data_IF_874555497877
#
_entry.id   IF_874555497877
#
_cell.length_a   1.000
_cell.length_b   1.000
_cell.length_c   1.000
_cell.angle_alpha   90.00
_cell.angle_beta   90.00
_cell.angle_gamma   90.00
#
_symmetry.space_group_name_H-M   'P 1'
#
loop_
_entity.id
_entity.type
_entity.pdbx_description
1 polymer ?
#
# COMPACT_ATOMS: atom_id res chain seq x y z
N UNK A 1 11.01 -7.18 -3.02
CA UNK A 1 10.10 -7.81 -3.08
C UNK A 1 9.29 -8.18 -1.63
N UNK A 2 10.05 -8.76 -0.83
CA UNK A 2 8.86 -9.10 0.77
C UNK A 2 8.68 -8.12 1.34
N UNK A 3 9.83 -6.69 0.90
CA UNK A 3 9.78 -5.94 2.00
C UNK A 3 8.11 -4.99 1.66
N UNK A 4 7.96 -4.84 0.14
CA UNK A 4 6.70 -4.14 -0.61
C UNK A 4 5.55 -5.05 -0.59
N UNK A 5 5.78 -6.57 -0.30
CA UNK A 5 4.09 -7.34 -0.06
C UNK A 5 4.08 -7.34 1.79
N UNK A 6 5.17 -6.74 2.51
CA UNK A 6 4.71 -7.26 3.91
C UNK A 6 3.96 -5.65 3.89
N UNK A 7 4.87 -5.31 3.27
CA UNK A 7 4.26 -3.31 3.20
C UNK A 7 2.84 -3.18 3.08
N UNK A 8 2.32 -3.98 1.88
CA UNK A 8 0.99 -3.93 1.45
C UNK A 8 -0.09 -4.93 2.00
N UNK A 9 0.56 -5.59 2.63
CA UNK A 9 -0.65 -6.49 3.32
C UNK A 9 -0.99 -5.86 4.91
N UNK A 10 0.04 -5.46 5.58
CA UNK A 10 -0.15 -4.42 6.50
C UNK A 10 -1.04 -3.52 6.40
N UNK A 11 -0.82 -2.51 5.03
CA UNK A 11 -1.54 -1.36 4.80
C UNK A 11 -2.81 -1.85 4.40
N UNK A 12 -3.05 -3.26 3.84
CA UNK A 12 -5.06 -3.62 3.68
C UNK A 12 -5.28 -4.48 4.12
N UNK A 13 -4.75 -4.52 5.61
CA UNK A 13 -5.35 -4.85 6.96
C UNK A 13 -5.82 -3.74 7.47
N UNK A 14 -5.08 -3.06 7.67
CA UNK A 14 -5.20 -1.55 8.27
C UNK A 14 -6.54 -0.84 7.18
N UNK A 15 -6.71 -0.54 6.02
CA UNK A 15 -7.84 -0.21 5.28
C UNK A 15 -8.92 -0.79 5.72
N UNK A 16 -8.95 -2.08 5.92
CA UNK A 16 -9.88 -3.27 6.08
C UNK A 16 -10.82 -2.97 7.14
N UNK A 17 -9.70 -2.67 8.72
CA UNK A 17 -10.12 -2.36 9.87
C UNK A 17 -10.63 -0.98 9.65
N UNK A 18 -10.15 -0.25 9.22
CA UNK A 18 -10.96 1.27 9.13
C UNK A 18 -12.23 1.47 8.43
N UNK A 19 -12.53 0.45 7.39
CA UNK A 19 -13.62 0.34 7.06
C UNK A 19 -14.57 -0.27 7.72
N UNK A 20 -14.39 -1.52 8.20
CA UNK A 20 -15.34 -2.59 9.31
C UNK A 20 -15.58 -1.68 9.95
N UNK A 21 -14.58 -1.24 11.12
CA UNK A 21 -14.91 -0.66 12.34
C UNK A 21 -16.16 0.33 12.04
N UNK A 22 -16.59 1.70 11.33
CA UNK A 22 -17.35 2.20 11.13
C UNK A 22 -19.14 1.85 11.04
N UNK A 23 -18.62 0.08 10.26
CA UNK A 23 -19.85 -0.57 9.67
C UNK A 23 -20.62 -0.80 10.45
N UNK A 24 -19.79 -1.69 11.77
CA UNK A 24 -19.80 -2.19 12.56
C UNK A 24 -20.40 -1.34 13.97
N UNK A 25 -19.78 0.40 13.80
CA UNK A 25 -20.18 1.02 15.22
C UNK A 25 -21.72 1.44 14.24
N UNK A 26 -22.03 1.55 13.17
CA UNK A 26 -23.38 1.85 12.43
C UNK A 26 -24.36 0.63 12.73
N UNK A 27 -24.47 -0.50 12.77
CA UNK A 27 -25.08 -1.52 12.71
C UNK A 27 -25.23 -1.79 14.34
N UNK A 28 -24.09 -1.68 15.42
CA UNK A 28 -23.94 -2.36 16.82
C UNK A 28 -24.70 -1.13 17.59
N UNK A 29 -24.12 0.27 17.33
CA UNK A 29 -24.03 1.44 18.18
C UNK A 29 -25.74 1.31 18.36
N UNK A 30 -27.01 1.60 17.47
CA UNK A 30 -27.96 2.16 18.10
C UNK A 30 -28.93 0.56 18.45
N UNK A 31 -28.00 -0.51 18.56
CA UNK A 31 -28.94 -1.62 19.53
C UNK A 31 -28.10 -1.75 20.60
N UNK A 32 -27.06 -1.26 21.08
CA UNK A 32 -26.60 -1.13 22.25
C UNK A 32 -25.63 0.49 22.70
N UNK A 33 -26.50 1.31 23.24
CA UNK A 33 -25.80 2.43 23.09
C UNK A 33 -24.15 2.43 23.95
N UNK A 34 -24.44 2.14 24.91
CA UNK A 34 -23.26 2.01 25.87
C UNK A 34 -22.14 1.69 25.30
N UNK A 35 -21.92 0.81 23.84
CA UNK A 35 -20.78 0.54 22.95
C UNK A 35 -20.22 1.46 22.17
N UNK A 36 -21.32 2.99 22.21
CA UNK A 36 -20.83 3.90 21.05
C UNK A 36 -19.23 4.86 21.67
N UNK A 37 -19.12 4.91 23.04
CA UNK A 37 -17.94 5.57 23.17
C UNK A 37 -16.52 4.61 23.26
N UNK A 38 -16.92 3.03 23.72
CA UNK A 38 -15.68 2.09 23.41
C UNK A 38 -15.49 2.00 21.84
N UNK A 39 -16.28 2.06 20.78
CA UNK A 39 -16.02 2.33 19.50
C UNK A 39 -15.55 3.52 19.19
N UNK A 40 -15.70 4.55 19.44
CA UNK A 40 -15.08 6.00 19.61
C UNK A 40 -13.49 5.65 20.10
N UNK A 41 -13.71 5.37 21.42
CA UNK A 41 -11.97 4.90 21.85
C UNK A 41 -11.00 4.03 21.06
N UNK A 42 -11.67 2.62 20.27
CA UNK A 42 -11.36 2.01 19.91
C UNK A 42 -10.25 2.29 18.31
N UNK A 43 -11.46 3.68 17.72
CA UNK A 43 -11.02 4.15 16.61
C UNK A 43 -10.29 5.25 16.68
N UNK A 44 -9.91 5.97 18.11
CA UNK A 44 -8.94 7.38 18.30
C UNK A 44 -8.01 5.92 18.26
N UNK A 45 -7.80 4.77 19.14
CA UNK A 45 -6.51 4.31 18.98
C UNK A 45 -5.92 3.76 18.37
N UNK A 46 -6.86 3.62 17.02
CA UNK A 46 -6.44 2.28 16.16
C UNK A 46 -5.88 3.92 15.20
N UNK A 47 -6.02 4.99 14.83
CA UNK A 47 -5.78 6.33 14.43
C UNK A 47 -4.35 6.78 14.98
N UNK A 48 -4.22 6.53 16.35
CA UNK A 48 -2.80 7.22 16.72
C UNK A 48 -1.70 5.72 16.47
N UNK A 49 -2.17 4.79 16.49
CA UNK A 49 -1.59 3.50 15.91
C UNK A 49 -0.87 3.19 14.36
N UNK A 50 -2.19 3.66 13.65
CA UNK A 50 -1.84 3.94 12.46
C UNK A 50 -0.77 4.99 12.18
N UNK A 51 -0.59 6.47 12.71
CA UNK A 51 -0.02 7.80 12.56
C UNK A 51 1.05 7.41 13.54
N UNK A 52 1.58 7.25 14.26
CA UNK A 52 2.93 6.47 15.06
C UNK A 52 3.47 5.46 14.58
N UNK A 53 2.75 4.17 14.21
CA UNK A 53 3.96 3.21 14.18
C UNK A 53 3.60 2.40 12.77
N UNK A 54 2.69 2.56 12.25
CA UNK A 54 2.29 1.61 10.82
C UNK A 54 2.89 2.87 9.30
N UNK A 55 2.47 4.28 10.11
CA UNK A 55 3.00 4.74 8.81
C UNK A 55 4.79 4.99 8.72
N UNK A 56 5.39 4.80 9.66
CA UNK A 56 6.91 5.08 9.78
C UNK A 56 7.51 3.48 9.59
N UNK A 57 6.96 2.67 10.02
CA UNK A 57 7.53 1.41 9.20
C UNK A 57 7.07 1.25 8.37
N UNK A 58 6.05 1.67 7.87
CA UNK A 58 5.48 1.10 6.07
C UNK A 58 6.33 2.82 5.01
N UNK A 59 6.71 3.46 5.55
CA UNK A 59 7.78 4.17 4.64
C UNK A 59 9.24 3.91 4.59
N UNK A 60 9.79 2.99 6.00
CA UNK A 60 11.02 2.82 5.68
C UNK A 60 11.35 1.34 5.47
N UNK A 61 9.39 0.25 5.10
CA UNK A 61 10.14 -0.65 4.30
C UNK A 61 9.91 -0.31 2.69
N UNK A 62 9.08 0.84 2.22
CA UNK A 62 8.56 1.05 0.95
C UNK A 62 10.23 2.14 0.58
N UNK A 63 11.11 2.73 1.60
CA UNK A 63 12.12 3.27 1.01
C UNK A 63 13.17 2.37 0.90
N UNK A 64 13.36 1.11 1.61
CA UNK A 64 14.13 -0.04 1.63
C UNK A 64 13.89 -0.72 -0.09
N UNK A 65 13.24 -0.92 -0.04
CA UNK A 65 12.61 -1.78 -1.43
C UNK A 65 12.70 -1.12 -2.66
N UNK A 66 12.39 0.49 -2.43
CA UNK A 66 12.69 1.61 -3.73
C UNK A 66 14.86 1.46 -3.99
N UNK A 67 15.16 1.51 -2.86
CA UNK A 67 16.85 1.49 -2.86
C UNK A 67 17.05 0.58 -3.34
N UNK A 68 16.77 -0.92 -3.48
CA UNK A 68 17.35 -2.06 -3.78
C UNK A 68 16.82 -2.52 -4.87
N UNK A 69 15.94 -1.88 -5.58
CA UNK A 69 14.98 -1.79 -6.90
C UNK A 69 16.09 -0.40 -7.70
N UNK A 70 16.52 0.19 -7.08
CA UNK A 70 17.48 1.22 -7.77
C UNK A 70 18.69 0.75 -7.85
N UNK A 71 19.80 0.12 -6.89
CA UNK A 71 20.84 -0.43 -7.00
C UNK A 71 20.79 -1.76 -8.15
N UNK A 72 20.14 -2.42 -7.73
CA UNK A 72 19.79 -3.13 -9.41
C UNK A 72 19.45 -2.49 -10.30
N UNK A 73 18.72 -1.65 -10.78
CA UNK A 73 18.70 -1.02 -12.15
C UNK A 73 20.07 -0.17 -12.51
N UNK A 74 20.82 0.02 -11.29
CA UNK A 74 22.01 0.69 -11.51
C UNK A 74 23.02 0.04 -12.14
N UNK A 75 23.00 -1.21 -11.04
CA UNK A 75 24.03 -2.35 -11.58
C UNK A 75 24.03 -3.02 -12.62
N UNK A 76 22.92 -3.35 -13.06
CA UNK A 76 22.09 -4.31 -14.39
C UNK A 76 22.63 -2.74 -15.85
N UNK A 77 22.49 -1.73 -15.48
CA UNK A 77 22.47 -0.85 -16.73
C UNK A 77 23.47 0.17 -16.75
N UNK A 78 24.83 -0.43 -15.47
CA UNK A 78 26.00 0.44 -15.52
C UNK A 78 26.05 2.19 -15.04
N UNK A 79 24.74 2.09 -14.73
CA UNK A 79 24.83 3.80 -14.22
C UNK A 79 25.26 4.31 -12.99
N UNK A 80 25.75 5.51 -12.51
CA UNK A 80 25.87 5.88 -11.70
C UNK A 80 25.23 5.86 -10.72
N UNK A 81 25.35 5.17 -9.33
CA UNK A 81 24.65 5.90 -8.08
C UNK A 81 24.86 6.86 -7.61
N UNK A 82 23.28 7.29 -7.89
CA UNK A 82 22.86 9.12 -6.96
C UNK A 82 22.87 9.07 -5.70
N UNK A 83 24.03 9.38 -4.74
CA UNK A 83 23.52 9.62 -3.50
C UNK A 83 23.11 10.71 -2.81
N UNK A 84 22.86 11.77 -4.01
CA UNK A 84 22.24 12.79 -3.46
C UNK A 84 20.42 12.57 -3.48
N UNK A 85 20.02 11.54 -4.33
CA UNK A 85 18.31 11.08 -4.43
C UNK A 85 18.27 10.45 -3.49
N UNK A 86 19.03 8.74 -3.43
CA UNK A 86 18.69 7.58 -2.71
C UNK A 86 19.65 7.45 -1.46
N UNK A 87 20.44 8.51 -1.08
CA UNK A 87 21.35 7.93 0.04
C UNK A 87 22.43 7.25 -0.09
N UNK A 88 22.81 6.72 0.60
CA UNK A 88 24.43 5.55 0.60
C UNK A 88 23.07 3.74 0.04
N UNK A 89 23.75 3.11 -0.52
CA UNK A 89 23.28 1.63 -1.14
C UNK A 89 23.17 1.17 0.05
N UNK A 90 22.23 0.06 -0.49
CA UNK A 90 21.95 -0.93 0.93
C UNK A 90 23.22 -2.33 0.87
N UNK A 91 23.40 -2.35 1.86
CA UNK A 91 25.05 -3.34 2.49
C UNK A 91 24.28 -4.66 1.73
N UNK A 92 25.68 -4.73 1.20
CA UNK A 92 25.73 -6.30 1.06
C UNK A 92 24.99 -7.55 1.62
N UNK A 93 25.24 -7.59 2.96
CA UNK A 93 25.07 -8.45 3.92
C UNK A 93 23.38 -7.76 4.31
N UNK A 94 22.58 -6.73 4.35
CA UNK A 94 21.21 -7.06 3.74
C UNK A 94 20.79 -7.25 3.05
N UNK A 95 21.18 -7.14 1.72
CA UNK A 95 20.65 -7.90 0.42
C UNK A 95 21.08 -9.14 0.33
N UNK A 96 22.18 -9.57 0.90
CA UNK A 96 22.17 -11.33 1.36
C UNK A 96 20.96 -11.75 2.19
N UNK A 97 21.03 -10.90 3.21
CA UNK A 97 19.89 -11.92 4.12
C UNK A 97 18.75 -11.71 3.60
N UNK A 98 18.42 -10.63 2.41
CA UNK A 98 16.28 -10.53 1.74
C UNK A 98 16.83 -11.70 0.68
N UNK A 99 17.87 -12.52 0.61
CA UNK A 99 17.48 -13.19 -0.70
C UNK A 99 18.02 -15.14 0.09
N UNK A 100 18.15 -14.71 1.41
CA UNK A 100 18.04 -16.53 1.83
C UNK A 100 17.18 -17.05 1.41
N UNK A 101 15.66 -16.27 1.69
CA UNK A 101 14.53 -17.16 1.15
C UNK A 101 14.31 -17.40 0.19
N UNK A 102 14.18 -18.49 -0.71
CA UNK A 102 13.71 -18.80 -2.01
C UNK A 102 12.66 -18.00 -2.80
N UNK A 103 12.28 -17.52 -4.08
CA UNK A 103 11.67 -17.12 -4.42
C UNK A 103 10.49 -18.37 -4.90
N UNK A 104 9.21 -18.09 -5.02
CA UNK A 104 8.51 -19.17 -5.39
C UNK A 104 9.01 -19.17 -7.25
N UNK A 105 9.05 -20.27 -8.14
CA UNK A 105 8.96 -20.69 -9.06
C UNK A 105 8.66 -19.49 -10.04
N UNK A 106 7.26 -19.37 -10.26
CA UNK A 106 6.46 -18.30 -10.96
C UNK A 106 6.90 -17.13 -10.42
N UNK A 107 7.36 -16.47 -9.69
CA UNK A 107 7.85 -14.98 -9.37
C UNK A 107 9.68 -15.36 -9.74
N UNK A 108 10.58 -16.37 -9.36
CA UNK A 108 11.47 -15.93 -10.23
C UNK A 108 11.41 -16.15 -11.81
N UNK A 109 9.88 -16.64 -12.77
CA UNK A 109 10.24 -16.58 -13.72
C UNK A 109 9.77 -15.22 -14.24
N UNK A 110 8.92 -14.27 -13.57
CA UNK A 110 8.35 -13.33 -13.31
C UNK A 110 9.66 -12.30 -13.74
N UNK A 111 10.18 -12.34 -12.45
CA UNK A 111 11.76 -11.41 -12.59
C UNK A 111 12.82 -11.56 -13.51
N UNK A 112 13.13 -13.07 -14.05
CA UNK A 112 14.29 -13.25 -15.03
C UNK A 112 13.50 -12.62 -16.28
N UNK A 113 12.47 -12.45 -16.85
CA UNK A 113 11.75 -12.28 -17.51
C UNK A 113 11.17 -10.32 -16.89
N UNK A 114 11.72 -9.87 -16.55
CA UNK A 114 11.40 -8.15 -15.93
C UNK A 114 11.42 -7.57 -17.27
N UNK A 115 12.65 -7.69 -17.98
CA UNK A 115 12.89 -6.58 -18.85
C UNK A 115 12.59 -7.43 -20.00
N UNK A 116 11.96 -6.71 -21.30
CA UNK A 116 12.40 -7.16 -22.88
C UNK A 116 13.41 -7.90 -23.25
N UNK A 117 13.39 -9.03 -23.53
CA UNK A 117 14.95 -9.69 -24.32
C UNK A 117 15.43 -8.84 -25.53
N UNK A 118 14.54 -7.69 -25.75
CA UNK A 118 15.06 -7.47 -27.15
C UNK A 118 16.70 -6.41 -26.53
N UNK A 119 16.32 -6.09 -25.14
CA UNK A 119 17.18 -5.31 -24.02
C UNK A 119 19.00 -5.63 -24.10
N UNK A 120 18.91 -6.96 -24.83
CA UNK A 120 20.18 -7.53 -24.35
C UNK A 120 20.98 -7.28 -25.63
N UNK A 121 20.04 -7.01 -26.91
CA UNK A 121 20.77 -6.86 -28.16
C UNK A 121 21.03 -5.31 -28.47
N UNK A 122 20.36 -4.26 -27.28
CA UNK A 122 20.57 -2.74 -28.08
C UNK A 122 21.41 -2.31 -27.58
N UNK A 123 22.42 -1.05 -27.89
CA UNK A 123 22.86 -0.43 -27.14
C UNK A 123 22.51 0.32 -26.10
N UNK A 124 23.66 0.08 -24.99
CA UNK A 124 23.30 0.42 -23.80
C UNK A 124 22.83 1.95 -23.20
N UNK A 125 22.73 2.76 -24.64
CA UNK A 125 22.40 3.84 -24.08
C UNK A 125 20.45 3.85 -25.03
N UNK A 126 20.13 2.98 -25.15
CA UNK A 126 19.12 2.70 -25.46
C UNK A 126 18.07 1.37 -24.60
N UNK A 127 18.92 0.35 -24.39
CA UNK A 127 18.61 -0.43 -23.21
C UNK A 127 18.11 0.07 -22.11
N UNK A 128 19.30 0.81 -21.60
CA UNK A 128 18.91 1.96 -20.34
C UNK A 128 17.21 2.74 -20.61
N UNK A 129 17.15 3.31 -21.28
CA UNK A 129 15.43 4.39 -22.15
C UNK A 129 14.07 3.37 -21.75
N UNK A 130 14.75 2.17 -22.55
CA UNK A 130 13.88 1.31 -22.74
C UNK A 130 13.21 0.32 -21.18
N UNK A 131 14.89 0.03 -20.14
CA UNK A 131 14.47 -0.06 -18.59
C UNK A 131 13.35 0.50 -18.25
N UNK A 132 14.20 2.14 -18.14
CA UNK A 132 13.23 3.06 -17.46
C UNK A 132 12.05 3.04 -18.01
N UNK A 133 11.63 3.35 -19.24
CA UNK A 133 10.17 3.04 -19.71
C UNK A 133 9.61 1.73 -19.09
N UNK A 134 10.08 0.93 -18.62
CA UNK A 134 9.51 -0.50 -18.42
C UNK A 134 8.94 -0.66 -16.84
N UNK A 135 9.58 0.30 -16.03
CA UNK A 135 9.82 1.19 -14.71
C UNK A 135 8.78 1.62 -14.45
N UNK A 136 8.71 2.65 -15.76
CA UNK A 136 7.58 3.97 -14.78
C UNK A 136 6.19 2.90 -15.40
N UNK A 137 6.63 2.44 -17.15
CA UNK A 137 4.91 1.99 -17.23
C UNK A 137 4.60 1.11 -16.37
N UNK A 138 5.36 -0.13 -15.36
CA UNK A 138 4.58 -0.40 -14.38
C UNK A 138 4.35 -0.16 -13.55
N UNK A 139 5.02 1.33 -12.72
CA UNK A 139 4.63 1.84 -11.78
C UNK A 139 2.92 2.79 -12.20
N UNK A 140 3.02 3.14 -13.25
CA UNK A 140 1.86 3.58 -13.26
C UNK A 140 0.72 2.89 -13.67
N UNK A 141 1.21 1.82 -14.14
CA UNK A 141 0.08 0.54 -13.92
C UNK A 141 -0.56 0.13 -12.60
N UNK A 142 0.48 0.23 -11.90
CA UNK A 142 -0.08 -0.25 -10.15
C UNK A 142 -0.68 0.93 -9.28
N UNK A 143 -0.34 2.09 -9.65
CA UNK A 143 -0.70 3.07 -9.26
C UNK A 143 -2.33 3.33 -9.63
N UNK A 144 -2.25 3.39 -11.14
CA UNK A 144 -3.58 3.83 -11.67
C UNK A 144 -4.77 2.12 -10.96
N UNK A 145 -4.64 0.86 -11.22
CA UNK A 145 -5.12 0.22 -10.63
C UNK A 145 -5.20 -0.09 -9.17
N UNK A 146 -4.26 0.59 -7.93
CA UNK A 146 -4.66 0.77 -6.81
C UNK A 146 -6.18 1.65 -6.44
N UNK A 147 -5.96 2.82 -7.47
CA UNK A 147 -6.46 3.86 -7.25
C UNK A 147 -8.23 3.64 -8.06
N UNK A 148 -8.34 2.84 -9.00
CA UNK A 148 -9.45 1.94 -8.70
C UNK A 148 -10.40 1.29 -8.17
N UNK A 149 -9.58 0.24 -7.32
CA UNK A 149 -9.67 -0.47 -6.17
C UNK A 149 -10.40 0.34 -4.74
N UNK A 150 -9.61 1.21 -4.52
CA UNK A 150 -9.63 2.58 -3.68
C UNK A 150 -11.16 3.01 -3.81
N UNK A 151 -11.09 3.54 -5.22
CA UNK A 151 -12.22 4.21 -5.63
C UNK A 151 -14.12 3.01 -5.64
N UNK A 152 -13.59 2.25 -5.81
CA UNK A 152 -14.48 0.75 -5.85
C UNK A 152 -15.11 0.93 -4.23
N UNK A 153 -13.97 0.65 -3.49
CA UNK A 153 -13.76 0.32 -2.45
C UNK A 153 -15.12 1.45 -1.84
N UNK A 154 -14.47 2.60 -1.65
CA UNK A 154 -15.27 4.03 -1.12
C UNK A 154 -16.76 3.95 -2.05
N UNK A 155 -16.55 3.75 -2.99
CA UNK A 155 -18.15 3.56 -3.53
C UNK A 155 -18.95 2.97 -2.66
N UNK A 156 -18.34 1.40 -2.63
CA UNK A 156 -18.93 0.31 -1.88
C UNK A 156 -19.43 0.59 -0.65
N UNK A 157 -18.62 0.81 0.19
CA UNK A 157 -18.48 1.46 1.50
C UNK A 157 -19.66 2.71 1.55
N UNK A 158 -19.29 3.96 0.36
CA UNK A 158 -20.74 4.57 0.71
C UNK A 158 -22.30 4.07 0.45
N UNK A 159 -22.20 2.83 -0.27
CA UNK A 159 -23.33 2.73 -0.83
C UNK A 159 -23.82 1.31 0.28
N UNK A 160 -22.93 1.03 1.40
CA UNK A 160 -23.47 0.24 2.16
C UNK A 160 -23.83 1.08 3.78
N UNK A 161 -23.29 1.93 3.68
CA UNK A 161 -23.80 3.16 4.87
C UNK A 161 -25.18 3.84 4.43
N UNK A 162 -25.00 4.27 3.11
CA UNK A 162 -26.79 4.81 2.69
C UNK A 162 -27.37 3.95 2.62
N UNK A 163 -27.45 2.80 2.26
CA UNK A 163 -28.62 1.30 2.73
C UNK A 163 -28.95 1.42 4.13
N UNK A 164 -27.79 1.07 4.87
CA UNK A 164 -27.90 0.97 6.62
C UNK A 164 -28.49 2.08 7.13
N UNK A 165 -28.53 3.36 6.77
CA UNK A 165 -29.23 4.34 7.17
C UNK A 165 -30.88 4.33 6.49
N UNK A 166 -31.14 4.22 5.38
CA UNK A 166 -32.49 4.00 4.90
C UNK A 166 -33.05 2.82 5.44
N UNK A 167 -32.31 1.91 5.52
CA UNK A 167 -33.31 0.63 6.52
C UNK A 167 -33.41 1.01 7.63
N UNK A 168 -32.79 1.52 8.36
CA UNK A 168 -32.70 1.89 9.89
C UNK A 168 -33.57 2.94 9.98
N UNK A 169 -34.33 4.05 9.11
CA UNK A 169 -34.87 5.01 9.14
C UNK A 169 -34.10 6.18 9.82
N UNK A 170 -32.75 5.70 9.53
CA UNK A 170 -32.04 6.74 10.56
C UNK A 170 -31.86 8.35 10.15
N UNK A 171 -32.36 9.24 10.96
CA UNK A 171 -32.19 10.75 9.97
C UNK A 171 -30.84 10.50 9.87
N UNK A 172 -30.66 12.04 8.83
CA UNK A 172 -29.21 12.29 7.93
C UNK A 172 -28.13 12.57 8.72
N UNK A 173 -28.61 13.85 10.07
CA UNK A 173 -27.97 13.90 11.40
C UNK A 173 -27.04 13.13 11.89
N UNK A 174 -27.79 11.50 12.18
CA UNK A 174 -27.44 10.63 13.05
C UNK A 174 -26.59 9.84 11.95
N UNK A 175 -26.56 9.43 11.25
CA UNK A 175 -25.68 8.80 10.02
C UNK A 175 -24.44 9.77 9.78
N UNK A 176 -24.53 10.85 9.73
CA UNK A 176 -22.90 11.99 9.73
C UNK A 176 -22.66 11.70 10.91
N UNK A 177 -23.29 12.37 12.31
CA UNK A 177 -22.91 11.83 13.55
C UNK A 177 -21.92 10.41 13.51
N UNK A 178 -22.22 9.19 12.82
CA UNK A 178 -21.67 8.38 13.14
C UNK A 178 -20.62 8.13 12.54
N UNK A 179 -20.47 9.04 11.46
CA UNK A 179 -19.75 8.77 10.78
C UNK A 179 -18.35 9.94 10.99
N UNK A 180 -18.54 10.87 11.79
CA UNK A 180 -17.51 11.61 12.13
C UNK A 180 -16.49 11.25 12.58
N UNK A 181 -16.35 10.35 14.15
CA UNK A 181 -15.21 9.48 14.48
C UNK A 181 -14.65 8.66 13.51
N UNK A 182 -15.05 8.08 12.37
CA UNK A 182 -13.69 7.75 11.50
C UNK A 182 -13.25 8.57 10.33
N UNK A 183 -13.75 9.89 9.99
CA UNK A 183 -13.31 10.93 9.27
C UNK A 183 -11.82 11.06 9.77
N UNK A 184 -10.74 10.89 8.80
CA UNK A 184 -9.11 11.33 8.79
C UNK A 184 -9.12 12.71 9.13
N UNK A 185 -9.18 13.38 9.96
CA UNK A 185 -8.98 14.68 10.55
C UNK A 185 -7.78 15.43 9.62
#
# INVERSE_FOLDING_TARGET
>A
HRNYHAAKLTQGLLVLVSILLPVIGVWIGPQVPEFRPYLALAALILLVLETALFDQVQKDRLKRGAKLQEQFDTDVFGMPWNRFVTGAPVEHEDVRRLSIKPLSEKREAHFKAWYEECIGRLPLHLARLIGQRTNISYDARLRRRYGEWLLALTILFGAVLLYSGLYKEMQFSDLIMSLVPFLPI
#
